data_IF_542722325483
#
_entry.id   IF_542722325483
#
_cell.length_a   1.000
_cell.length_b   1.000
_cell.length_c   1.000
_cell.angle_alpha   90.00
_cell.angle_beta   90.00
_cell.angle_gamma   90.00
#
_symmetry.space_group_name_H-M   'P 1'
#
loop_
_entity.id
_entity.type
_entity.pdbx_description
1 polymer ?
#
# COMPACT_ATOMS: atom_id res chain seq x y z
N UNK A 1 19.78 28.74 16.44
CA UNK A 1 20.89 28.36 15.59
C UNK A 1 20.63 26.83 16.22
N UNK A 2 20.61 25.87 17.26
CA UNK A 2 20.52 24.63 17.38
C UNK A 2 19.06 23.63 17.10
N UNK A 3 18.21 24.40 17.93
CA UNK A 3 17.06 24.02 17.32
C UNK A 3 16.74 24.16 15.85
N UNK A 4 17.05 24.69 15.00
CA UNK A 4 17.07 24.83 13.53
C UNK A 4 18.00 24.04 12.99
N UNK A 5 19.09 23.51 12.87
CA UNK A 5 19.63 22.45 12.82
C UNK A 5 19.69 21.36 12.98
N UNK A 6 18.44 20.70 14.18
CA UNK A 6 18.21 19.35 15.03
C UNK A 6 16.98 19.15 13.44
N UNK A 7 16.09 20.30 13.57
CA UNK A 7 14.95 20.10 12.65
C UNK A 7 15.09 19.73 11.24
N UNK A 8 16.28 20.57 10.64
CA UNK A 8 16.25 20.61 9.73
C UNK A 8 17.36 18.82 9.41
N UNK A 9 17.89 18.18 10.15
CA UNK A 9 18.09 17.04 9.77
C UNK A 9 17.61 15.81 10.45
N UNK A 10 16.35 16.39 11.39
CA UNK A 10 15.12 15.28 11.05
C UNK A 10 14.76 15.32 10.14
N UNK A 11 14.38 16.47 9.18
CA UNK A 11 13.34 16.86 7.76
C UNK A 11 14.37 16.05 6.46
N UNK A 12 15.51 15.62 6.80
CA UNK A 12 16.94 15.20 6.07
C UNK A 12 16.17 13.52 6.14
N UNK A 13 16.42 13.09 7.11
CA UNK A 13 16.63 11.65 7.01
C UNK A 13 15.41 11.36 7.33
N UNK A 14 13.75 11.83 7.36
CA UNK A 14 12.37 11.54 7.06
C UNK A 14 12.35 11.56 5.46
N UNK A 15 12.83 12.41 4.90
CA UNK A 15 13.12 12.12 2.85
C UNK A 15 13.78 11.65 2.80
N UNK A 16 14.93 10.64 3.20
CA UNK A 16 15.44 9.54 2.80
C UNK A 16 14.96 8.24 3.17
N UNK A 17 14.51 8.03 4.47
CA UNK A 17 13.39 7.15 4.55
C UNK A 17 12.03 7.12 3.85
N UNK A 18 11.50 8.20 3.56
CA UNK A 18 10.89 8.23 2.43
C UNK A 18 11.32 7.79 0.83
N UNK A 19 12.30 8.15 0.24
CA UNK A 19 12.73 7.99 -1.02
C UNK A 19 13.10 6.13 -0.51
N UNK A 20 13.61 6.30 0.15
CA UNK A 20 14.19 4.43 0.38
C UNK A 20 13.08 3.54 0.65
N UNK A 21 11.88 3.94 1.23
CA UNK A 21 10.46 3.17 0.88
C UNK A 21 9.86 3.42 -0.11
N UNK A 22 9.59 4.63 -0.64
CA UNK A 22 9.15 4.58 -2.08
C UNK A 22 9.75 3.75 -2.99
N UNK A 23 11.17 3.48 -3.68
CA UNK A 23 11.85 2.59 -4.02
C UNK A 23 11.39 0.98 -3.71
N UNK A 24 10.97 0.34 -2.63
CA UNK A 24 10.33 -0.59 -2.23
C UNK A 24 9.42 -0.81 -2.44
N UNK A 25 8.47 0.25 -2.70
CA UNK A 25 6.91 0.30 -3.07
C UNK A 25 6.97 0.12 -4.85
N UNK A 26 7.72 0.64 -4.91
CA UNK A 26 8.03 0.75 -6.88
C UNK A 26 8.39 -0.77 -7.22
N UNK A 27 9.21 -1.29 -6.89
CA UNK A 27 9.94 -3.14 -6.39
C UNK A 27 8.76 -3.70 -6.08
N UNK A 28 8.04 -3.92 -5.56
CA UNK A 28 6.50 -4.30 -5.40
C UNK A 28 5.61 -4.34 -6.45
N UNK A 29 5.37 -3.13 -6.90
CA UNK A 29 4.54 -2.72 -8.23
C UNK A 29 5.14 -3.38 -9.08
N UNK A 30 6.27 -3.39 -9.72
CA UNK A 30 6.58 -4.11 -10.31
C UNK A 30 6.94 -5.52 -10.41
N UNK A 31 7.48 -6.08 -9.59
CA UNK A 31 6.85 -7.51 -9.05
C UNK A 31 5.51 -8.22 -9.27
N UNK A 32 4.63 -7.24 -8.92
CA UNK A 32 3.36 -7.59 -9.15
C UNK A 32 2.92 -7.75 -10.46
N UNK A 33 3.05 -7.44 -11.77
CA UNK A 33 3.43 -7.48 -13.00
C UNK A 33 3.51 -8.63 -13.25
N UNK A 34 4.50 -9.58 -12.68
CA UNK A 34 4.61 -11.24 -12.93
C UNK A 34 3.08 -11.80 -12.26
N UNK A 35 3.05 -11.40 -10.75
CA UNK A 35 2.08 -12.15 -10.26
C UNK A 35 0.74 -12.14 -11.28
N UNK A 36 0.42 -10.88 -11.11
CA UNK A 36 -1.13 -10.42 -11.86
C UNK A 36 -1.64 -10.80 -13.05
N UNK A 37 -1.09 -11.71 -13.53
CA UNK A 37 -1.36 -12.39 -14.68
C UNK A 37 -2.05 -13.41 -14.43
N UNK A 38 -2.63 -13.54 -13.30
CA UNK A 38 -3.19 -14.95 -12.70
C UNK A 38 -4.54 -14.48 -12.09
N UNK A 39 -5.81 -14.25 -12.26
CA UNK A 39 -7.20 -13.57 -11.64
C UNK A 39 -7.26 -14.54 -10.48
N UNK A 40 -6.61 -13.94 -10.02
CA UNK A 40 -7.12 -14.46 -8.31
C UNK A 40 -7.64 -13.02 -7.75
N UNK A 41 -8.41 -13.26 -6.74
CA UNK A 41 -9.61 -12.22 -6.30
C UNK A 41 -8.47 -12.07 -4.71
N UNK A 42 -8.11 -10.94 -4.47
CA UNK A 42 -7.42 -10.06 -3.57
C UNK A 42 -7.63 -10.47 -2.51
N UNK A 43 -8.85 -10.54 -2.26
CA UNK A 43 -9.54 -10.23 -0.89
C UNK A 43 -9.34 -12.12 -0.20
N UNK A 44 -9.34 -13.24 -1.11
CA UNK A 44 -9.17 -14.61 -1.15
C UNK A 44 -7.70 -15.26 -1.08
N UNK A 45 -7.08 -14.76 -1.52
CA UNK A 45 -5.63 -15.07 -1.59
C UNK A 45 -4.16 -15.09 -0.60
N UNK A 46 -4.17 -15.39 0.44
CA UNK A 46 -3.32 -15.40 1.73
C UNK A 46 -1.96 -15.28 0.96
N UNK A 47 -1.52 -15.50 -0.21
CA UNK A 47 -0.53 -15.12 -1.43
C UNK A 47 -0.16 -13.91 -1.27
N UNK A 48 -1.27 -12.85 -1.40
CA UNK A 48 -1.39 -11.58 -1.76
C UNK A 48 -1.37 -10.73 -0.73
N UNK A 49 -2.03 -11.19 0.67
CA UNK A 49 -1.83 -10.50 1.85
C UNK A 49 -0.48 -11.06 2.53
N UNK A 50 -0.22 -12.05 2.06
CA UNK A 50 1.60 -12.24 2.36
C UNK A 50 2.71 -11.43 2.12
N UNK A 51 2.64 -10.66 0.79
CA UNK A 51 3.00 -9.86 -0.44
C UNK A 51 2.79 -8.40 0.25
N UNK A 52 2.02 -8.04 0.76
CA UNK A 52 1.57 -6.64 1.46
C UNK A 52 2.15 -6.51 2.75
N UNK A 53 2.01 -7.63 3.52
CA UNK A 53 2.64 -7.75 5.02
C UNK A 53 3.88 -7.50 4.73
N UNK A 54 4.59 -8.12 3.90
CA UNK A 54 6.03 -8.07 3.30
C UNK A 54 6.62 -6.40 3.21
N UNK A 55 5.74 -6.06 2.41
CA UNK A 55 6.42 -4.63 1.89
C UNK A 55 5.93 -3.89 3.12
N UNK A 56 4.77 -3.93 3.97
CA UNK A 56 4.67 -2.95 4.99
C UNK A 56 5.91 -3.32 6.28
N UNK A 57 6.33 -5.02 6.26
CA UNK A 57 7.43 -4.93 7.36
C UNK A 57 8.49 -4.43 6.79
N UNK A 58 8.89 -4.37 5.38
CA UNK A 58 10.19 -3.57 4.97
C UNK A 58 10.16 -2.10 5.25
N UNK A 59 9.08 -1.88 5.02
CA UNK A 59 8.49 -0.11 5.44
C UNK A 59 9.14 0.43 7.46
N UNK A 60 8.84 -0.58 7.64
CA UNK A 60 8.53 -0.69 8.91
C UNK A 60 10.22 -0.65 9.63
N UNK A 61 11.26 -1.21 8.78
CA UNK A 61 12.50 -1.66 8.82
C UNK A 61 13.10 -0.30 8.06
N UNK A 62 12.74 0.34 7.30
CA UNK A 62 13.40 1.88 6.93
C UNK A 62 13.26 2.83 7.62
N UNK A 63 11.70 2.89 8.40
CA UNK A 63 11.43 3.75 9.78
C UNK A 63 11.65 3.64 10.81
N UNK A 64 12.19 2.23 11.14
CA UNK A 64 12.42 2.02 12.44
C UNK A 64 11.62 2.16 13.17
N UNK A 65 10.39 1.37 12.68
CA UNK A 65 8.93 1.23 13.50
C UNK A 65 8.82 -0.28 14.01
N UNK A 66 8.44 -0.56 15.25
CA UNK A 66 8.38 -1.85 15.64
C UNK A 66 6.77 -2.55 15.62
N UNK A 67 6.54 -2.84 14.55
CA UNK A 67 4.92 -3.71 14.07
C UNK A 67 5.53 -5.35 13.89
N UNK A 68 4.82 -5.71 14.72
CA UNK A 68 4.70 -7.90 14.84
C UNK A 68 4.14 -8.40 13.30
N UNK A 69 4.67 -9.01 13.17
CA UNK A 69 3.76 -9.82 11.59
C UNK A 69 2.37 -9.78 11.65
N UNK A 70 1.58 -10.36 12.83
CA UNK A 70 0.23 -10.02 13.24
C UNK A 70 -0.34 -8.73 13.18
N UNK A 71 -0.15 -7.98 13.71
CA UNK A 71 -0.66 -6.62 13.16
C UNK A 71 -0.59 -5.71 11.93
N UNK A 72 0.31 -6.59 11.16
CA UNK A 72 0.50 -5.77 9.95
C UNK A 72 -0.76 -6.61 8.75
N UNK A 73 -0.47 -8.00 8.99
CA UNK A 73 -1.39 -8.76 9.07
C UNK A 73 -2.94 -8.32 8.83
N UNK A 74 -3.11 -7.65 10.56
CA UNK A 74 -4.71 -7.46 10.66
C UNK A 74 -4.48 -6.15 9.92
N UNK A 75 -3.57 -5.29 9.52
CA UNK A 75 -4.05 -3.58 9.17
C UNK A 75 -4.56 -4.13 7.58
N UNK A 76 -3.73 -4.89 6.89
CA UNK A 76 -3.73 -5.24 5.59
C UNK A 76 -5.28 -6.23 5.36
N UNK A 77 -5.51 -6.54 6.22
CA UNK A 77 -6.74 -7.74 6.22
C UNK A 77 -8.28 -6.66 6.53
N UNK A 78 -8.12 -5.69 7.11
CA UNK A 78 -8.44 -4.43 7.23
C UNK A 78 -8.66 -3.37 6.66
N UNK A 79 -7.78 -3.04 6.07
CA UNK A 79 -7.69 -1.93 5.04
C UNK A 79 -8.41 -2.30 4.17
N UNK A 80 -8.21 -4.47 3.27
CA UNK A 80 -8.33 -4.37 2.26
C UNK A 80 -10.00 -4.91 2.45
N UNK A 81 -10.14 -5.87 3.09
CA UNK A 81 -11.48 -6.17 3.92
C UNK A 81 -12.93 -5.87 3.95
N UNK A 82 -13.24 -5.12 5.15
CA UNK A 82 -14.41 -4.33 5.33
C UNK A 82 -14.81 -2.96 5.10
N UNK A 83 -13.52 -2.40 4.73
CA UNK A 83 -13.40 -1.00 3.56
C UNK A 83 -13.10 -0.75 2.65
N UNK A 84 -11.92 -1.64 1.35
CA UNK A 84 -11.46 -1.83 0.53
C UNK A 84 -12.03 -2.53 -0.35
N UNK A 85 -12.56 -3.97 -0.32
CA UNK A 85 -13.01 -4.86 -1.06
C UNK A 85 -13.94 -4.23 -2.20
N UNK A 86 -14.73 -3.63 -1.88
CA UNK A 86 -16.15 -2.96 -2.56
C UNK A 86 -15.12 -2.04 -3.49
N UNK A 87 -13.85 -1.49 -3.43
CA UNK A 87 -13.52 -0.85 -4.58
C UNK A 87 -12.32 -1.33 -4.63
N UNK A 88 -11.67 -2.22 -4.56
CA UNK A 88 -10.74 -3.06 -4.97
C UNK A 88 -11.34 -3.86 -6.19
N UNK A 89 -12.60 -4.42 -5.57
CA UNK A 89 -13.24 -5.38 -6.81
C UNK A 89 -14.05 -4.53 -7.49
N UNK A 90 -14.34 -2.97 -7.29
CA UNK A 90 -14.94 -2.18 -8.66
C UNK A 90 -13.74 -1.85 -9.49
N UNK A 91 -12.38 -1.72 -8.41
CA UNK A 91 -11.75 -1.37 -9.61
C UNK A 91 -11.40 -2.29 -10.62
N UNK A 92 -10.96 -3.69 -10.27
CA UNK A 92 -11.03 -4.56 -11.08
C UNK A 92 -12.12 -5.57 -11.70
N UNK A 93 -13.91 -4.88 -11.71
CA UNK A 93 -14.91 -5.48 -12.65
C UNK A 93 -14.62 -4.18 -13.18
N UNK A 94 -13.79 -2.65 -13.33
CA UNK A 94 -14.32 -1.99 -13.81
C UNK A 94 -13.25 -1.66 -15.21
N UNK A 95 -12.18 -2.40 -15.09
CA UNK A 95 -11.09 -2.93 -15.72
C UNK A 95 -11.18 -4.18 -16.82
N UNK A 96 -11.68 -5.15 -16.01
CA UNK A 96 -12.31 -6.28 -16.35
C UNK A 96 -13.48 -5.96 -17.17
N UNK A 97 -14.07 -4.76 -17.34
CA UNK A 97 -15.63 -4.37 -17.99
C UNK A 97 -15.30 -4.00 -19.12
N UNK A 98 -13.94 -3.69 -19.29
CA UNK A 98 -13.19 -3.22 -21.00
C UNK A 98 -12.78 -4.11 -22.09
N UNK A 99 -13.26 -5.74 -21.60
CA UNK A 99 -12.90 -6.69 -21.88
C UNK A 99 -14.36 -7.05 -22.61
N UNK A 100 -15.24 -6.51 -23.51
CA UNK A 100 -16.06 -6.65 -23.97
C UNK A 100 -15.74 -7.27 -25.20
N UNK A 101 -15.96 -8.08 -25.89
CA UNK A 101 -15.30 -9.18 -26.86
C UNK A 101 -15.04 -8.55 -28.45
N UNK A 102 -13.81 -8.84 -28.66
CA UNK A 102 -13.50 -8.91 -29.96
C UNK A 102 -11.86 -8.92 -30.13
N UNK A 103 -11.02 -8.25 -28.90
CA UNK A 103 -9.58 -8.34 -29.37
C UNK A 103 -9.01 -9.04 -27.67
N UNK A 104 -9.50 -9.43 -26.71
CA UNK A 104 -9.45 -9.67 -25.38
C UNK A 104 -8.26 -10.28 -24.92
N UNK A 105 -7.56 -11.35 -25.21
CA UNK A 105 -6.96 -12.39 -24.33
C UNK A 105 -5.46 -12.25 -24.38
N UNK A 106 -5.25 -11.09 -25.22
CA UNK A 106 -3.40 -10.77 -25.20
C UNK A 106 -3.27 -9.37 -24.30
N UNK A 107 -4.29 -8.47 -24.11
CA UNK A 107 -4.73 -7.37 -23.31
C UNK A 107 -4.84 -7.43 -21.98
N UNK A 108 -5.93 -9.04 -21.54
CA UNK A 108 -5.86 -9.00 -19.95
C UNK A 108 -5.11 -9.46 -19.28
N UNK A 109 -3.65 -9.70 -19.50
CA UNK A 109 -2.41 -9.90 -18.65
C UNK A 109 -1.70 -8.74 -18.24
N UNK A 110 -2.14 -7.40 -19.20
CA UNK A 110 -1.60 -6.31 -18.91
C UNK A 110 -2.39 -5.37 -18.00
N UNK A 111 -3.70 -5.52 -17.89
CA UNK A 111 -4.66 -4.93 -17.16
C UNK A 111 -4.61 -5.81 -15.85
N UNK A 112 -4.88 -6.68 -15.76
CA UNK A 112 -4.59 -7.67 -14.80
C UNK A 112 -2.92 -7.31 -13.77
N UNK A 113 -2.08 -7.39 -13.88
CA UNK A 113 -1.12 -6.73 -13.19
C UNK A 113 -0.75 -5.01 -13.18
N UNK A 114 -2.00 -4.38 -14.15
CA UNK A 114 -1.93 -2.83 -13.68
C UNK A 114 -3.45 -2.50 -12.31
N UNK A 115 -3.80 -3.77 -12.02
CA UNK A 115 -5.10 -3.66 -11.30
C UNK A 115 -3.88 -3.99 -9.51
N UNK A 116 -3.33 -4.90 -9.76
CA UNK A 116 -2.54 -5.45 -8.63
C UNK A 116 -1.64 -4.50 -8.46
N UNK A 117 -1.01 -4.01 -9.30
CA UNK A 117 0.28 -3.07 -9.14
C UNK A 117 -0.65 -1.68 -8.68
N UNK A 118 -1.57 -1.17 -9.32
CA UNK A 118 -2.32 -0.31 -8.49
C UNK A 118 -2.61 -0.59 -7.06
N UNK A 119 -3.05 -1.64 -6.74
CA UNK A 119 -3.40 -1.90 -5.11
C UNK A 119 -1.95 -1.96 -4.17
N UNK A 120 -0.98 -2.58 -4.66
CA UNK A 120 0.14 -2.38 -3.80
C UNK A 120 0.90 -1.16 -3.56
N UNK A 121 1.25 -0.49 -4.92
CA UNK A 121 1.06 1.30 -4.76
C UNK A 121 0.19 1.75 -3.72
N UNK A 122 -1.05 1.96 -4.06
CA UNK A 122 -1.74 2.24 -3.10
C UNK A 122 -1.83 1.68 -1.59
N UNK A 123 -1.37 1.00 -1.27
CA UNK A 123 -1.04 0.18 -0.01
C UNK A 123 0.17 0.64 0.69
N UNK A 124 1.42 0.71 -0.19
CA UNK A 124 2.48 0.78 0.03
C UNK A 124 2.45 3.05 0.40
N UNK A 125 2.21 3.56 -0.45
CA UNK A 125 2.26 4.95 -0.17
C UNK A 125 1.16 5.01 1.17
N UNK A 126 0.00 4.68 1.12
CA UNK A 126 -0.82 4.82 2.49
C UNK A 126 -0.07 4.09 3.74
N UNK A 127 1.07 3.40 3.93
CA UNK A 127 1.59 3.10 4.87
C UNK A 127 2.94 3.78 4.97
N UNK A 128 3.48 4.25 4.37
CA UNK A 128 4.74 5.29 4.38
C UNK A 128 4.24 6.62 5.42
N UNK A 129 2.96 6.87 4.53
CA UNK A 129 2.04 8.49 5.30
C UNK A 129 2.15 8.42 6.28
N UNK A 130 1.35 6.87 6.63
CA UNK A 130 1.34 6.42 8.13
C UNK A 130 2.63 6.44 8.87
N UNK A 131 3.59 5.48 8.59
CA UNK A 131 4.97 5.59 9.35
C UNK A 131 5.74 7.33 9.50
N UNK A 132 5.19 7.91 8.47
CA UNK A 132 5.80 9.31 8.73
C UNK A 132 4.83 10.32 9.92
N UNK A 133 3.71 9.84 9.30
CA UNK A 133 2.76 10.45 11.06
C UNK A 133 3.26 9.98 12.20
N UNK A 134 4.12 8.87 12.15
CA UNK A 134 4.66 8.24 13.59
C UNK A 134 6.09 8.85 13.74
N UNK A 135 6.63 9.13 12.85
CA UNK A 135 8.17 10.00 13.00
C UNK A 135 7.75 11.36 13.16
N UNK A 136 7.22 12.03 12.84
CA UNK A 136 6.32 13.30 13.39
C UNK A 136 5.93 13.77 14.27
N UNK A 137 5.52 12.89 15.14
CA UNK A 137 4.46 12.53 16.01
C UNK A 137 3.68 12.72 16.30
N UNK A 138 2.59 12.90 14.95
CA UNK A 138 0.69 12.79 15.01
C UNK A 138 0.09 11.43 15.17
N UNK A 139 1.19 10.62 15.33
CA UNK A 139 0.27 9.28 15.40
C UNK A 139 1.56 8.59 16.59
N UNK A 140 1.33 7.64 17.42
CA UNK A 140 2.27 6.40 18.33
C UNK A 140 2.47 5.38 17.34
N UNK A 141 3.50 4.35 17.60
CA UNK A 141 3.40 3.26 16.96
C UNK A 141 2.54 2.08 16.82
N UNK A 142 1.88 2.29 18.77
CA UNK A 142 0.65 1.56 19.11
C UNK A 142 -0.30 1.99 18.79
N UNK A 143 -0.56 3.15 17.88
CA UNK A 143 -2.34 3.97 17.92
C UNK A 143 -1.67 3.47 15.85
N UNK A 144 -0.58 2.60 15.00
CA UNK A 144 -0.83 1.95 13.64
C UNK A 144 -1.70 1.38 13.81
N UNK A 145 -1.80 0.28 14.92
CA UNK A 145 -2.99 -1.29 14.86
C UNK A 145 -3.55 -0.84 15.47
N UNK A 146 -4.41 0.45 15.82
CA UNK A 146 -5.57 0.60 17.02
C UNK A 146 -6.54 1.49 15.83
N UNK A 147 -7.93 1.18 16.36
CA UNK A 147 -9.19 1.79 15.28
C UNK A 147 -8.78 3.20 14.48
N UNK A 148 -8.05 3.87 15.08
CA UNK A 148 -7.28 5.52 14.64
C UNK A 148 -6.73 5.35 13.57
N UNK A 149 -5.13 4.75 13.84
CA UNK A 149 -4.38 4.12 12.73
C UNK A 149 -4.75 3.13 11.44
N UNK A 150 -5.61 2.36 11.53
CA UNK A 150 -6.84 1.75 10.55
C UNK A 150 -7.40 2.80 9.74
N UNK A 151 -8.07 3.60 10.90
CA UNK A 151 -9.02 4.30 9.72
C UNK A 151 -8.13 5.81 9.29
N UNK A 152 -7.11 6.05 9.53
CA UNK A 152 -6.25 6.39 8.58
C UNK A 152 -5.80 6.22 7.45
N UNK A 153 -5.50 4.88 7.50
CA UNK A 153 -4.37 4.04 6.65
C UNK A 153 -5.81 3.82 5.83
N UNK A 154 -6.94 3.27 6.17
CA UNK A 154 -8.29 3.07 4.89
C UNK A 154 -8.40 4.24 4.71
N UNK A 155 -8.42 5.20 5.14
CA UNK A 155 -8.66 6.82 4.23
C UNK A 155 -7.74 7.20 3.29
N UNK A 156 -6.04 7.15 3.40
CA UNK A 156 -5.30 6.95 2.51
C UNK A 156 -5.05 6.43 1.46
N UNK A 157 -5.67 4.90 1.65
CA UNK A 157 -5.64 4.02 0.85
C UNK A 157 -6.84 4.13 -0.07
N UNK A 158 -7.76 4.67 0.54
CA UNK A 158 -8.88 4.99 -1.21
C UNK A 158 -8.19 5.81 -1.78
N UNK A 159 -7.97 7.42 -1.01
CA UNK A 159 -7.40 8.48 -2.11
C UNK A 159 -6.09 8.03 -2.86
N UNK A 160 -5.34 7.26 -2.50
CA UNK A 160 -4.47 6.68 -3.72
C UNK A 160 -4.63 6.11 -4.53
N UNK A 161 -6.09 5.11 -4.08
CA UNK A 161 -6.96 4.39 -5.32
C UNK A 161 -7.52 5.00 -6.37
N UNK A 162 -8.24 6.38 -5.75
CA UNK A 162 -8.51 7.15 -6.18
C UNK A 162 -7.90 8.17 -7.02
N UNK A 163 -6.58 8.67 -6.86
CA UNK A 163 -5.58 9.25 -7.65
C UNK A 163 -5.39 8.33 -8.72
N UNK A 164 -5.00 7.79 -8.51
CA UNK A 164 -4.26 6.82 -9.47
C UNK A 164 -5.09 5.67 -10.56
N UNK A 165 -6.34 6.32 -10.75
CA UNK A 165 -7.69 6.35 -11.78
C UNK A 165 -7.45 7.18 -12.87
N UNK A 166 -6.52 7.72 -13.08
CA UNK A 166 -6.31 9.03 -14.34
C UNK A 166 -5.70 8.40 -15.27
#
# INVERSE_FOLDING_TARGET
MDREFNDELKRLEITEMNEKAENVVAVAVAATATTGAIPIPFADAPLLIGEQVTLMATICGIYRINIGKEGLKMLVTTVIGAGGAAIVGKTIATNLVKLVPGAGSVVGGAISAGTAGLVTLAMGKAFIEVCKMVKVGKLSEADITSSKGVSVMKKLFKEQLKQNKK
#
